data_IF_000693715229
#
_entry.id   IF_000693715229
#
_cell.length_a   1.000
_cell.length_b   1.000
_cell.length_c   1.000
_cell.angle_alpha   90.00
_cell.angle_beta   90.00
_cell.angle_gamma   90.00
#
_symmetry.space_group_name_H-M   'P 1'
#
loop_
_entity.id
_entity.type
_entity.pdbx_description
1 polymer ?
#
# COMPACT_ATOMS: atom_id res chain seq x y z
N UNK A 1 -23.89 35.18 -82.67
CA UNK A 1 -24.20 35.89 -81.05
C UNK A 1 -24.93 34.47 -80.16
N UNK A 2 -25.95 34.20 -80.59
CA UNK A 2 -26.81 33.01 -79.48
C UNK A 2 -26.07 31.54 -78.76
N UNK A 3 -24.62 31.25 -79.90
CA UNK A 3 -23.82 30.38 -79.16
C UNK A 3 -22.94 30.73 -78.30
N UNK A 4 -22.50 31.60 -77.95
CA UNK A 4 -21.49 32.56 -77.25
C UNK A 4 -22.13 32.57 -75.83
N UNK A 5 -23.39 33.10 -75.65
CA UNK A 5 -23.95 33.40 -74.62
C UNK A 5 -24.13 31.79 -73.93
N UNK A 6 -24.15 30.89 -74.54
CA UNK A 6 -25.01 29.32 -73.88
C UNK A 6 -23.81 29.10 -73.47
N UNK A 7 -21.97 29.00 -74.19
CA UNK A 7 -20.61 28.45 -73.69
C UNK A 7 -20.56 29.63 -72.35
N UNK A 8 -20.94 30.85 -72.27
CA UNK A 8 -20.41 31.85 -71.12
C UNK A 8 -21.18 30.82 -70.18
N UNK A 9 -22.96 30.76 -70.04
CA UNK A 9 -24.07 30.73 -69.30
C UNK A 9 -23.29 28.85 -68.40
N UNK A 10 -22.96 27.94 -69.68
CA UNK A 10 -21.97 26.42 -69.35
C UNK A 10 -21.19 26.47 -68.84
N UNK A 11 -19.91 27.94 -68.69
CA UNK A 11 -18.88 28.00 -68.11
C UNK A 11 -19.30 28.62 -66.33
N UNK A 12 -20.04 29.44 -66.39
CA UNK A 12 -20.41 29.87 -65.03
C UNK A 12 -21.08 29.28 -64.20
N UNK A 13 -21.51 27.86 -65.11
CA UNK A 13 -22.61 27.17 -64.15
C UNK A 13 -21.31 25.89 -63.57
N UNK A 14 -20.78 25.86 -64.18
CA UNK A 14 -19.47 24.90 -63.91
C UNK A 14 -18.69 25.28 -63.09
N UNK A 15 -18.71 27.13 -62.74
CA UNK A 15 -17.37 28.00 -61.50
C UNK A 15 -18.25 27.76 -60.48
N UNK A 16 -19.46 27.60 -60.45
CA UNK A 16 -20.44 27.88 -59.69
C UNK A 16 -20.74 26.41 -58.47
N UNK A 17 -20.82 25.63 -60.03
CA UNK A 17 -20.49 23.61 -59.03
C UNK A 17 -19.44 23.73 -58.10
N UNK A 18 -18.35 24.11 -58.77
CA UNK A 18 -16.91 23.53 -58.70
C UNK A 18 -16.60 24.59 -56.69
N UNK A 19 -17.01 26.00 -56.98
CA UNK A 19 -17.03 26.98 -55.48
C UNK A 19 -17.76 26.08 -54.75
N UNK A 20 -19.13 25.65 -55.17
CA UNK A 20 -19.96 25.04 -53.88
C UNK A 20 -19.59 23.53 -53.48
N UNK A 21 -18.92 22.52 -54.53
CA UNK A 21 -18.35 21.81 -53.64
C UNK A 21 -17.25 21.80 -52.74
N UNK A 22 -15.97 22.74 -53.39
CA UNK A 22 -14.96 22.98 -52.17
C UNK A 22 -15.46 23.91 -51.52
N UNK A 23 -16.37 24.70 -51.27
CA UNK A 23 -17.54 25.11 -49.90
C UNK A 23 -17.95 23.42 -48.75
N UNK A 24 -18.80 22.90 -49.74
CA UNK A 24 -18.82 21.37 -49.35
C UNK A 24 -18.39 20.62 -48.37
N UNK A 25 -17.29 20.56 -48.84
CA UNK A 25 -16.11 19.81 -48.82
C UNK A 25 -15.09 20.58 -47.60
N UNK A 26 -15.16 21.84 -47.58
CA UNK A 26 -14.41 22.35 -46.17
C UNK A 26 -15.34 22.22 -45.23
N UNK A 27 -16.26 22.21 -45.73
CA UNK A 27 -17.25 22.02 -44.28
C UNK A 27 -18.08 20.76 -43.93
N UNK A 28 -17.15 19.71 -44.69
CA UNK A 28 -17.70 18.22 -43.96
C UNK A 28 -15.53 18.18 -43.26
N UNK A 29 -14.55 18.49 -43.89
CA UNK A 29 -13.82 18.67 -43.12
C UNK A 29 -13.64 19.26 -41.65
N UNK A 30 -14.45 20.47 -41.74
CA UNK A 30 -14.18 21.03 -40.44
C UNK A 30 -15.39 20.46 -39.59
N UNK A 31 -16.34 19.93 -39.80
CA UNK A 31 -17.40 18.86 -39.03
C UNK A 31 -16.57 17.71 -39.01
N UNK A 32 -15.91 16.89 -39.41
CA UNK A 32 -15.31 15.54 -39.12
C UNK A 32 -14.22 16.03 -38.57
N UNK A 33 -13.21 17.25 -37.85
CA UNK A 33 -12.34 17.32 -37.08
C UNK A 33 -12.83 17.86 -35.94
N UNK A 34 -14.13 18.55 -36.06
CA UNK A 34 -14.86 18.85 -34.54
C UNK A 34 -15.22 17.62 -33.97
N UNK A 35 -15.89 16.97 -34.79
CA UNK A 35 -16.21 15.54 -33.99
C UNK A 35 -15.04 14.52 -33.27
N UNK A 36 -13.95 14.68 -34.16
CA UNK A 36 -12.78 14.04 -33.73
C UNK A 36 -12.05 14.52 -32.64
N UNK A 37 -12.26 15.78 -32.46
CA UNK A 37 -12.09 16.96 -31.01
C UNK A 37 -12.71 16.90 -29.67
N UNK A 38 -14.20 16.74 -30.08
CA UNK A 38 -15.04 16.03 -29.15
C UNK A 38 -15.22 14.78 -28.34
N UNK A 39 -14.79 13.79 -29.11
CA UNK A 39 -14.87 12.25 -28.90
C UNK A 39 -13.17 11.87 -28.32
N UNK A 40 -12.17 13.01 -28.80
CA UNK A 40 -11.01 12.54 -28.01
C UNK A 40 -11.06 13.24 -26.41
N UNK A 41 -11.64 14.29 -26.33
CA UNK A 41 -12.34 15.06 -25.31
C UNK A 41 -12.84 14.17 -24.16
N UNK A 42 -13.80 13.49 -24.76
CA UNK A 42 -14.90 12.29 -23.99
C UNK A 42 -14.00 11.47 -23.46
N UNK A 43 -12.90 10.38 -24.51
CA UNK A 43 -12.02 9.62 -23.82
C UNK A 43 -10.97 10.15 -23.00
N UNK A 44 -10.24 10.99 -23.23
CA UNK A 44 -9.71 11.91 -21.53
C UNK A 44 -10.54 11.81 -20.52
N UNK A 45 -11.54 12.53 -20.43
CA UNK A 45 -12.83 12.73 -19.51
C UNK A 45 -12.74 11.15 -18.86
N UNK A 46 -13.27 10.22 -19.50
CA UNK A 46 -13.62 9.10 -19.18
C UNK A 46 -12.51 8.24 -18.94
N UNK A 47 -11.18 8.30 -19.19
CA UNK A 47 -9.86 7.31 -18.56
C UNK A 47 -9.56 8.71 -17.21
N UNK A 48 -9.82 9.58 -17.15
CA UNK A 48 -9.54 10.28 -15.81
C UNK A 48 -10.71 10.03 -14.68
N UNK A 49 -11.98 9.89 -15.31
CA UNK A 49 -13.26 8.82 -14.53
C UNK A 49 -12.67 7.84 -14.08
N UNK A 50 -12.27 6.74 -15.20
CA UNK A 50 -12.08 5.22 -14.57
C UNK A 50 -10.84 5.25 -13.68
N UNK A 51 -10.03 6.45 -13.71
CA UNK A 51 -8.48 6.11 -12.80
C UNK A 51 -9.36 7.09 -11.62
N UNK A 52 -10.13 8.04 -11.28
CA UNK A 52 -9.92 8.60 -10.23
C UNK A 52 -11.21 7.56 -9.64
N UNK A 53 -11.83 6.95 -10.39
CA UNK A 53 -12.89 5.80 -9.57
C UNK A 53 -12.07 4.17 -9.06
N UNK A 54 -10.91 4.00 -9.70
CA UNK A 54 -9.82 2.57 -9.49
C UNK A 54 -9.73 2.74 -8.03
N UNK A 55 -9.28 3.61 -6.84
CA UNK A 55 -9.00 3.13 -5.82
C UNK A 55 -9.48 2.21 -4.77
N UNK A 56 -11.08 2.34 -4.92
CA UNK A 56 -11.82 1.70 -3.77
C UNK A 56 -12.41 -0.28 -3.86
N UNK A 57 -11.73 -0.44 -4.82
CA UNK A 57 -11.74 -2.19 -5.46
C UNK A 57 -10.56 -2.53 -4.87
N UNK A 58 -9.20 -1.94 -4.24
CA UNK A 58 -8.26 -2.72 -4.11
C UNK A 58 -7.45 -2.63 -2.74
N UNK A 59 -8.82 -1.66 -1.71
CA UNK A 59 -8.31 -1.57 -0.30
C UNK A 59 -8.40 -2.60 0.75
N UNK A 60 -9.91 -3.41 -0.18
CA UNK A 60 -10.36 -4.70 0.60
C UNK A 60 -9.68 -5.91 1.19
N UNK A 61 -8.05 -6.13 0.62
CA UNK A 61 -7.30 -7.46 0.97
C UNK A 61 -6.17 -6.70 1.97
N UNK A 62 -6.45 -5.81 2.98
CA UNK A 62 -5.60 -6.26 4.42
C UNK A 62 -5.50 -7.33 5.05
N UNK A 63 -3.96 -7.76 4.63
CA UNK A 63 -4.13 -9.65 5.48
C UNK A 63 -4.48 -9.17 6.55
N UNK A 64 -5.64 -10.24 6.78
CA UNK A 64 -6.47 -10.35 7.69
C UNK A 64 -5.78 -11.42 8.93
N UNK A 65 -4.30 -11.95 9.30
CA UNK A 65 -4.13 -12.45 10.17
C UNK A 65 -3.40 -12.33 11.55
N UNK A 66 -3.61 -10.99 11.80
CA UNK A 66 -2.54 -10.37 13.07
C UNK A 66 -4.41 -10.37 13.74
N UNK A 67 -5.03 -10.91 14.62
CA UNK A 67 -6.26 -10.63 15.37
C UNK A 67 -5.44 -10.43 16.32
N UNK A 68 -5.32 -9.32 17.43
CA UNK A 68 -5.17 -9.34 18.96
C UNK A 68 -5.27 -10.24 19.55
N UNK A 69 -5.46 -11.37 19.67
CA UNK A 69 -6.06 -12.23 20.71
C UNK A 69 -5.33 -12.37 21.50
N UNK A 70 -5.15 -12.11 22.54
CA UNK A 70 -4.78 -12.26 23.88
C UNK A 70 -4.75 -13.37 24.30
N UNK A 71 -3.96 -13.94 23.64
CA UNK A 71 -4.10 -15.56 24.63
C UNK A 71 -3.29 -15.88 25.62
N UNK A 72 -3.77 -16.62 26.59
CA UNK A 72 -3.42 -16.97 27.76
C UNK A 72 -2.97 -18.80 27.91
N UNK A 73 -1.54 -18.88 28.43
CA UNK A 73 -1.13 -20.16 28.97
C UNK A 73 -0.77 -19.55 30.57
N UNK A 74 -1.53 -21.00 31.15
CA UNK A 74 -1.07 -21.37 31.92
C UNK A 74 -0.16 -22.50 32.36
N UNK A 75 1.49 -21.80 33.08
CA UNK A 75 2.78 -22.70 32.72
C UNK A 75 3.06 -22.68 34.20
N UNK A 76 3.50 -24.34 34.73
CA UNK A 76 4.01 -24.64 35.79
C UNK A 76 5.57 -24.11 35.74
N UNK A 77 6.50 -23.45 36.57
CA UNK A 77 7.71 -22.94 37.25
C UNK A 77 8.17 -23.88 38.57
N UNK A 78 8.27 -25.09 38.42
CA UNK A 78 8.31 -26.20 39.58
C UNK A 78 7.64 -25.52 41.09
N UNK A 79 7.33 -25.21 41.79
CA UNK A 79 6.58 -25.10 42.96
C UNK A 79 5.75 -23.42 42.47
N UNK A 80 5.90 -22.68 41.28
CA UNK A 80 5.49 -21.48 40.94
C UNK A 80 4.57 -21.51 39.95
N UNK A 81 3.07 -21.42 39.53
CA UNK A 81 2.32 -21.25 38.59
C UNK A 81 2.17 -20.37 38.22
N UNK A 82 2.52 -19.89 36.76
CA UNK A 82 2.34 -18.80 36.21
C UNK A 82 1.19 -18.76 35.08
N UNK A 83 0.76 -17.51 35.05
CA UNK A 83 -0.29 -17.30 33.94
C UNK A 83 0.38 -15.98 33.10
N UNK A 84 0.76 -16.97 31.62
CA UNK A 84 1.33 -16.02 30.54
C UNK A 84 0.68 -15.55 29.72
N UNK A 85 0.46 -14.00 29.24
CA UNK A 85 -0.88 -13.54 28.36
C UNK A 85 0.11 -13.22 27.55
N UNK A 86 0.16 -12.91 25.89
CA UNK A 86 0.61 -12.39 25.10
C UNK A 86 -0.44 -11.55 24.35
N UNK A 87 -0.12 -10.09 23.79
CA UNK A 87 -0.25 -9.30 23.03
C UNK A 87 -1.06 -9.54 21.40
N UNK A 88 0.38 -10.67 21.35
CA UNK A 88 -0.56 -10.97 19.64
C UNK A 88 -0.08 -12.33 19.80
N UNK A 89 -0.68 -13.52 18.81
CA UNK A 89 -0.09 -14.81 18.48
C UNK A 89 -0.88 -15.25 17.58
N UNK A 90 -0.45 -15.89 16.43
CA UNK A 90 1.14 -15.80 16.38
C UNK A 90 1.68 -14.43 15.98
N UNK A 91 3.23 -14.56 16.69
CA UNK A 91 4.09 -13.09 16.60
C UNK A 91 4.67 -13.16 15.18
N UNK A 92 4.85 -12.32 14.72
CA UNK A 92 5.26 -12.29 13.14
C UNK A 92 6.76 -11.42 13.10
N UNK A 93 8.05 -12.45 12.93
CA UNK A 93 9.08 -11.82 13.17
C UNK A 93 9.34 -10.19 12.63
N UNK A 94 10.99 -9.93 13.52
CA UNK A 94 10.81 -8.38 13.34
C UNK A 94 9.96 -7.83 14.18
N UNK A 95 8.87 -8.11 14.37
CA UNK A 95 7.89 -7.13 15.76
C UNK A 95 8.39 -7.49 17.22
N UNK A 96 7.55 -6.49 17.87
CA UNK A 96 8.30 -6.42 18.98
C UNK A 96 7.12 -7.13 19.80
N UNK A 97 7.07 -8.16 21.06
CA UNK A 97 6.93 -8.87 21.96
C UNK A 97 6.59 -8.21 22.94
N UNK A 98 5.69 -8.30 23.32
CA UNK A 98 5.21 -7.78 25.00
C UNK A 98 4.23 -9.28 25.43
N UNK A 99 4.73 -9.61 26.91
CA UNK A 99 3.83 -10.81 27.15
C UNK A 99 4.14 -10.50 28.77
N UNK A 100 3.12 -10.41 29.46
CA UNK A 100 2.39 -10.09 31.13
C UNK A 100 2.56 -11.79 31.39
N UNK A 101 3.68 -12.17 32.38
CA UNK A 101 3.77 -13.01 33.19
C UNK A 101 3.17 -12.78 34.70
N UNK A 102 1.92 -13.14 35.13
CA UNK A 102 1.93 -13.30 36.67
C UNK A 102 1.56 -14.71 37.05
N UNK A 103 2.51 -14.33 38.50
CA UNK A 103 2.38 -15.68 39.22
C UNK A 103 1.21 -15.69 40.12
N UNK A 104 0.75 -16.92 40.63
CA UNK A 104 -0.11 -17.06 41.11
C UNK A 104 0.00 -16.82 42.75
N UNK A 105 1.50 -16.79 43.16
CA UNK A 105 1.81 -16.60 44.83
C UNK A 105 2.26 -15.09 44.33
N UNK A 106 3.00 -14.95 46.00
CA UNK A 106 3.20 -13.59 46.55
C UNK A 106 4.47 -13.05 45.79
N UNK A 107 4.33 -12.06 44.39
CA UNK A 107 5.03 -11.37 44.00
C UNK A 107 6.74 -10.84 44.15
N UNK A 108 6.03 -9.94 45.35
CA UNK A 108 7.33 -9.27 46.45
C UNK A 108 8.89 -9.89 46.50
N UNK A 109 8.76 -11.33 46.72
CA UNK A 109 9.86 -12.32 47.16
C UNK A 109 10.33 -12.72 45.73
N UNK A 110 9.28 -12.53 44.47
CA UNK A 110 9.73 -13.24 43.48
C UNK A 110 10.76 -12.11 42.56
N UNK A 111 12.17 -13.64 41.87
CA UNK A 111 12.79 -12.74 40.93
C UNK A 111 12.50 -13.61 39.85
N UNK A 112 12.54 -13.21 37.97
CA UNK A 112 12.05 -13.95 37.06
C UNK A 112 13.01 -13.85 36.06
N UNK A 113 13.60 -14.76 35.38
CA UNK A 113 14.79 -14.53 34.35
C UNK A 113 14.11 -15.43 33.04
N UNK A 114 14.57 -14.30 31.91
CA UNK A 114 13.59 -15.16 30.45
C UNK A 114 15.02 -15.34 29.78
N UNK A 115 14.92 -16.89 28.73
CA UNK A 115 15.59 -17.43 27.74
C UNK A 115 14.98 -17.78 26.74
N UNK A 116 14.94 -17.05 25.56
CA UNK A 116 14.36 -17.62 24.33
C UNK A 116 15.50 -18.36 23.37
N UNK A 117 15.16 -19.55 23.24
CA UNK A 117 15.93 -20.32 22.73
C UNK A 117 15.72 -20.66 21.07
N UNK A 118 16.63 -20.62 20.10
CA UNK A 118 16.03 -19.47 18.60
C UNK A 118 15.64 -21.33 18.00
N UNK A 119 15.11 -21.30 16.71
CA UNK A 119 14.86 -22.85 15.98
C UNK A 119 15.87 -23.19 15.22
N UNK A 120 16.97 -22.24 15.18
CA UNK A 120 18.13 -22.56 14.07
C UNK A 120 19.55 -22.87 14.83
N UNK A 121 20.28 -23.62 15.16
CA UNK A 121 21.68 -23.90 15.36
C UNK A 121 22.11 -23.18 15.56
N UNK A 122 22.34 -22.03 14.62
CA UNK A 122 23.02 -20.36 14.35
C UNK A 122 22.66 -19.44 14.91
N UNK A 123 21.20 -19.42 15.54
CA UNK A 123 20.12 -18.38 15.74
C UNK A 123 20.94 -18.01 17.15
N UNK A 124 20.86 -16.62 17.34
CA UNK A 124 21.03 -16.31 18.51
C UNK A 124 20.04 -15.98 19.99
N UNK A 125 20.30 -16.77 20.97
CA UNK A 125 19.73 -17.27 22.03
C UNK A 125 19.49 -15.29 22.73
N UNK A 126 18.42 -15.18 23.11
CA UNK A 126 18.25 -14.15 23.68
C UNK A 126 17.60 -14.45 25.14
N UNK A 127 18.81 -13.58 25.94
CA UNK A 127 18.01 -13.90 27.83
C UNK A 127 18.08 -12.09 28.11
N UNK A 128 17.06 -12.30 28.87
CA UNK A 128 17.34 -11.25 30.30
C UNK A 128 16.29 -11.42 31.72
N UNK A 129 16.60 -10.17 32.06
CA UNK A 129 15.43 -10.23 33.27
C UNK A 129 14.25 -10.35 33.21
N UNK A 130 13.47 -10.39 33.50
CA UNK A 130 11.77 -10.09 34.04
C UNK A 130 11.42 -8.54 34.52
N UNK A 131 11.06 -7.62 34.04
CA UNK A 131 10.95 -6.14 34.86
C UNK A 131 9.23 -6.74 35.19
N UNK A 132 9.29 -5.82 36.36
CA UNK A 132 8.19 -5.58 37.11
C UNK A 132 7.14 -4.79 36.11
N UNK A 133 5.66 -4.87 35.56
CA UNK A 133 4.83 -4.63 35.06
C UNK A 133 4.80 -3.05 35.10
N UNK A 134 4.36 -2.05 34.46
CA UNK A 134 4.03 -0.95 34.75
C UNK A 134 2.83 -0.73 35.24
N UNK A 135 2.65 -0.30 36.59
CA UNK A 135 1.07 0.02 36.65
C UNK A 135 0.36 -0.73 37.23
N UNK A 136 0.70 -2.16 37.33
CA UNK A 136 0.46 -3.54 37.46
C UNK A 136 1.16 -4.20 38.54
N UNK A 137 0.89 -3.81 39.68
CA UNK A 137 1.30 -4.60 40.87
C UNK A 137 1.30 -5.98 40.64
N UNK A 138 2.11 -7.32 41.23
CA UNK A 138 2.36 -8.30 41.35
C UNK A 138 2.14 -9.13 39.64
N UNK A 139 2.74 -8.35 38.46
CA UNK A 139 3.02 -9.02 37.21
C UNK A 139 4.29 -8.93 36.72
N UNK A 140 5.00 -9.16 36.00
CA UNK A 140 6.24 -9.09 35.07
C UNK A 140 5.67 -8.56 33.51
N UNK A 141 6.98 -7.84 33.00
CA UNK A 141 6.50 -7.25 31.79
C UNK A 141 8.04 -8.13 31.38
N UNK A 142 7.66 -8.73 30.19
CA UNK A 142 8.88 -9.36 29.30
C UNK A 142 8.71 -8.47 27.94
N UNK A 143 9.37 -7.95 27.67
CA UNK A 143 9.66 -6.90 26.20
C UNK A 143 10.87 -7.13 25.51
N UNK A 144 10.83 -8.11 24.10
CA UNK A 144 11.39 -8.34 23.03
C UNK A 144 11.78 -7.61 21.86
N UNK A 145 12.26 -6.57 22.09
CA UNK A 145 12.07 -6.05 20.35
C UNK A 145 13.03 -7.00 19.65
N UNK A 146 11.63 -7.29 18.33
CA UNK A 146 11.67 -7.89 17.06
C UNK A 146 12.58 -9.32 17.29
N UNK A 147 11.86 -10.09 17.30
CA UNK A 147 12.21 -11.61 17.47
C UNK A 147 13.30 -11.56 15.89
N UNK A 148 14.05 -12.15 15.92
CA UNK A 148 15.06 -11.99 14.18
C UNK A 148 14.47 -12.81 13.53
N UNK A 149 14.33 -14.17 13.69
CA UNK A 149 13.85 -15.45 12.44
C UNK A 149 12.78 -16.01 13.18
N UNK A 150 11.78 -16.23 11.75
CA UNK A 150 10.68 -17.07 11.92
C UNK A 150 10.82 -18.58 12.35
N UNK A 151 10.05 -19.36 12.93
CA UNK A 151 9.92 -20.41 13.16
C UNK A 151 9.65 -20.74 14.85
N UNK A 152 9.83 -22.34 15.38
CA UNK A 152 9.52 -22.86 16.93
C UNK A 152 10.69 -22.42 17.41
N UNK A 153 10.26 -21.62 18.48
CA UNK A 153 11.38 -20.86 19.76
C UNK A 153 10.39 -21.65 21.01
N UNK A 154 11.59 -21.81 21.71
CA UNK A 154 11.03 -22.32 22.85
C UNK A 154 11.37 -21.83 23.92
N UNK A 155 10.50 -21.16 25.05
CA UNK A 155 10.42 -19.66 25.87
C UNK A 155 10.85 -21.06 27.14
N UNK A 156 12.05 -20.10 27.69
CA UNK A 156 12.29 -20.84 29.43
C UNK A 156 12.36 -19.57 30.24
N UNK A 157 11.33 -20.02 31.47
CA UNK A 157 11.39 -18.20 31.98
C UNK A 157 11.75 -19.24 33.54
N UNK A 158 12.76 -19.02 34.21
CA UNK A 158 13.15 -19.38 35.48
C UNK A 158 12.95 -17.91 36.62
N UNK A 159 12.05 -18.77 38.04
CA UNK A 159 11.63 -18.06 38.76
C UNK A 159 12.31 -18.60 40.04
N UNK A 160 12.81 -17.74 40.67
CA UNK A 160 13.94 -17.88 41.84
C UNK A 160 12.54 -17.22 43.23
N UNK A 161 12.35 -17.92 43.96
CA UNK A 161 12.10 -17.27 44.84
C UNK A 161 12.18 -18.14 46.67
N UNK A 162 11.62 -17.63 47.39
CA UNK A 162 11.38 -18.69 48.89
C UNK A 162 11.41 -19.84 49.06
N UNK A 163 10.51 -21.12 48.24
CA UNK A 163 10.71 -22.08 47.78
C UNK A 163 11.22 -22.69 47.18
N UNK A 164 12.17 -21.99 46.23
CA UNK A 164 13.56 -22.17 45.86
C UNK A 164 13.69 -21.93 43.97
N UNK A 165 14.27 -22.24 43.30
CA UNK A 165 14.38 -22.41 42.14
C UNK A 165 13.32 -23.15 41.26
N UNK A 166 12.45 -22.22 40.30
CA UNK A 166 11.59 -23.11 39.82
C UNK A 166 11.92 -22.78 38.29
N UNK A 167 11.28 -23.39 36.97
CA UNK A 167 11.83 -23.40 35.70
C UNK A 167 10.41 -23.92 34.68
N UNK A 168 10.11 -23.19 34.12
CA UNK A 168 9.07 -23.09 33.18
C UNK A 168 9.39 -23.50 31.43
N UNK A 169 8.97 -24.28 30.85
CA UNK A 169 8.98 -24.31 29.37
C UNK A 169 8.00 -24.10 28.04
N UNK A 170 8.11 -22.98 27.46
CA UNK A 170 6.52 -22.81 26.81
C UNK A 170 7.70 -23.74 24.98
N UNK A 171 7.48 -24.30 24.61
CA UNK A 171 7.70 -25.30 23.42
C UNK A 171 6.96 -25.27 22.24
N UNK A 172 7.70 -25.00 21.25
CA UNK A 172 7.13 -24.77 19.62
C UNK A 172 5.81 -23.08 19.89
N UNK A 173 6.60 -22.30 20.26
CA UNK A 173 6.52 -20.69 20.17
C UNK A 173 6.27 -20.66 19.01
N UNK A 174 5.11 -20.58 17.96
CA UNK A 174 5.26 -19.78 16.61
C UNK A 174 5.61 -18.54 16.14
N UNK A 175 6.74 -18.20 15.82
CA UNK A 175 7.02 -16.79 14.97
C UNK A 175 6.66 -16.96 13.65
N UNK A 176 5.99 -16.38 12.93
CA UNK A 176 5.79 -16.03 11.42
C UNK A 176 6.79 -15.22 10.68
N UNK A 177 6.92 -15.30 9.28
CA UNK A 177 7.43 -14.59 8.65
C UNK A 177 7.02 -13.25 8.74
N UNK A 178 8.12 -11.86 8.69
CA UNK A 178 7.63 -10.77 8.67
C UNK A 178 6.14 -10.37 8.21
N UNK A 179 5.84 -9.57 8.04
CA UNK A 179 4.27 -9.02 7.24
C UNK A 179 5.14 -8.21 5.95
N UNK A 180 4.77 -8.51 5.33
CA UNK A 180 5.20 -8.20 3.39
C UNK A 180 4.62 -6.76 3.71
N UNK A 181 5.52 -5.95 2.36
CA UNK A 181 4.73 -4.92 2.20
C UNK A 181 3.13 -4.53 1.79
N UNK A 182 2.69 -4.17 2.34
CA UNK A 182 1.27 -4.00 1.78
C UNK A 182 0.95 -3.88 0.65
N UNK A 183 0.02 -4.88 -0.10
CA UNK A 183 -0.10 -4.78 -1.41
C UNK A 183 -0.18 -3.83 -2.46
N UNK A 184 -0.99 -2.94 -1.59
CA UNK A 184 -1.41 -1.49 -2.29
C UNK A 184 -0.23 -0.49 -2.19
N UNK A 185 0.43 -0.61 -1.25
CA UNK A 185 2.04 0.15 -1.56
C UNK A 185 2.52 -0.14 -2.61
N UNK A 186 2.86 -1.51 -2.70
CA UNK A 186 3.58 -2.03 -3.84
C UNK A 186 3.45 -1.61 -4.77
N UNK A 187 1.86 -1.51 -5.27
CA UNK A 187 1.46 -0.83 -6.40
C UNK A 187 1.32 0.69 -6.48
N UNK A 188 1.31 1.37 -5.81
CA UNK A 188 1.49 2.73 -5.22
C UNK A 188 2.59 2.94 -6.01
N UNK A 189 4.54 2.14 -5.59
CA UNK A 189 5.17 2.68 -5.83
C UNK A 189 5.65 1.61 -7.43
N UNK A 190 5.26 0.75 -7.68
CA UNK A 190 4.98 0.13 -8.86
C UNK A 190 4.58 1.34 -10.55
N UNK A 191 3.48 2.04 -9.51
CA UNK A 191 2.78 3.41 -10.90
C UNK A 191 3.81 4.25 -10.70
N UNK A 192 4.71 4.65 -10.57
CA UNK A 192 5.33 6.01 -9.99
C UNK A 192 5.86 6.35 -11.70
N UNK A 193 6.20 5.26 -12.04
CA UNK A 193 7.10 5.53 -13.42
C UNK A 193 5.79 5.96 -14.40
N UNK A 194 4.69 5.47 -14.52
CA UNK A 194 3.54 5.46 -15.38
C UNK A 194 3.08 6.88 -14.79
N UNK A 195 3.03 7.60 -13.50
CA UNK A 195 2.32 8.64 -13.20
C UNK A 195 3.58 9.68 -13.49
N UNK A 196 4.98 9.44 -13.65
CA UNK A 196 5.96 10.27 -14.36
C UNK A 196 5.45 10.83 -15.79
N UNK A 197 5.26 9.45 -16.44
CA UNK A 197 5.26 9.77 -18.35
C UNK A 197 3.62 10.20 -18.36
N UNK A 198 2.90 10.39 -17.49
CA UNK A 198 1.28 11.10 -17.41
C UNK A 198 1.75 12.41 -17.56
N UNK A 199 2.15 13.01 -16.27
CA UNK A 199 2.70 14.14 -16.26
C UNK A 199 3.80 15.05 -17.23
N UNK A 200 4.69 14.58 -17.53
CA UNK A 200 5.03 14.51 -18.85
C UNK A 200 4.84 14.68 -20.07
N UNK A 201 3.76 14.20 -20.46
CA UNK A 201 3.01 14.48 -21.60
C UNK A 201 1.78 15.49 -21.05
N UNK A 202 1.25 15.39 -19.92
CA UNK A 202 0.21 16.32 -19.79
C UNK A 202 1.58 17.92 -19.66
N UNK A 203 2.86 18.17 -19.09
CA UNK A 203 3.53 18.99 -19.05
C UNK A 203 3.85 19.57 -20.59
N UNK A 204 4.02 18.64 -21.47
CA UNK A 204 4.37 18.82 -22.94
C UNK A 204 3.30 19.47 -24.03
N UNK A 205 1.90 19.14 -23.80
CA UNK A 205 1.16 19.05 -24.11
C UNK A 205 0.76 20.62 -24.21
N UNK A 206 0.64 21.31 -22.62
CA UNK A 206 0.56 22.53 -22.02
C UNK A 206 1.52 23.53 -22.87
N UNK A 207 2.73 22.75 -22.58
CA UNK A 207 3.76 23.94 -23.59
C UNK A 207 3.57 23.87 -24.58
N UNK A 208 2.86 22.59 -25.65
CA UNK A 208 2.79 23.28 -26.95
C UNK A 208 1.69 24.34 -27.25
N UNK A 209 0.50 23.83 -26.56
CA UNK A 209 -1.07 24.67 -26.94
C UNK A 209 -0.63 26.16 -26.37
N UNK A 210 0.76 26.51 -25.47
CA UNK A 210 0.99 27.70 -25.30
C UNK A 210 1.43 28.56 -26.51
N UNK A 211 2.76 27.74 -26.72
CA UNK A 211 3.24 28.51 -28.26
C UNK A 211 2.16 28.48 -29.19
N UNK A 212 1.61 27.44 -29.86
CA UNK A 212 0.52 27.81 -30.89
C UNK A 212 -0.38 28.43 -30.49
N UNK A 213 -0.85 29.19 -28.89
CA UNK A 213 -1.45 30.82 -28.94
C UNK A 213 -0.63 31.51 -29.28
N UNK A 214 0.34 32.15 -28.92
CA UNK A 214 1.26 32.89 -28.71
C UNK A 214 1.48 33.74 -30.49
N UNK A 215 2.02 32.19 -31.63
CA UNK A 215 1.99 32.21 -32.85
C UNK A 215 0.78 32.72 -33.53
N UNK A 216 -0.29 32.39 -33.62
CA UNK A 216 -2.07 32.71 -33.59
C UNK A 216 -2.62 34.71 -32.89
N UNK A 217 -1.88 34.61 -31.95
CA UNK A 217 -1.74 36.46 -31.84
C UNK A 217 -0.49 37.00 -32.77
N UNK A 218 0.58 36.68 -33.06
CA UNK A 218 1.70 37.46 -34.25
C UNK A 218 1.11 37.45 -35.27
N UNK A 219 0.34 36.41 -35.80
CA UNK A 219 -0.44 36.32 -37.45
C UNK A 219 -1.56 37.56 -37.29
N UNK A 220 -2.28 37.85 -36.17
CA UNK A 220 -3.41 38.87 -36.26
C UNK A 220 -3.18 40.05 -36.48
N UNK A 221 -1.68 40.61 -36.03
CA UNK A 221 -1.04 41.95 -35.62
C UNK A 221 -0.50 42.50 -36.96
N UNK A 222 -0.63 41.37 -38.17
CA UNK A 222 0.17 42.11 -39.37
C UNK A 222 -0.75 42.24 -40.39
#
# INVERSE_FOLDING_TARGET
MFLLRKNLAYAYEVFLLRKNLAYAYEVFLLRKNLRRKKMLRKITHAALWLFLLFPTVLFAHADETATPTATKMDVNAGPYNLTVEFNEYPINALKSLEMKVTPEEDFEQLTAQYNLIPPSADGKQISGDLNPYPGLDGAWLLYVKGIPEPGHWTWEIEVNGPDGKGTAYIKDFEVTDPPGIPLWLGWLIGLIPLYGLVAFAGFEYRRVKRIAKSNSFAQKSL
#
